data_IF_446038770845
#
_entry.id   IF_446038770845
#
_cell.length_a   1.000
_cell.length_b   1.000
_cell.length_c   1.000
_cell.angle_alpha   90.00
_cell.angle_beta   90.00
_cell.angle_gamma   90.00
#
_symmetry.space_group_name_H-M   'P 1'
#
loop_
_entity.id
_entity.type
_entity.pdbx_description
1 polymer ?
#
# COMPACT_ATOMS: atom_id res chain seq x y z
N UNK A 1 -75.27 -39.71 14.43
CA UNK A 1 -74.16 -39.31 15.54
C UNK A 1 -72.70 -38.82 14.73
N UNK A 2 -72.37 -37.77 14.78
CA UNK A 2 -72.62 -36.19 15.39
C UNK A 2 -72.46 -35.31 14.74
N UNK A 3 -73.07 -34.10 14.02
CA UNK A 3 -73.58 -32.83 14.40
C UNK A 3 -72.25 -32.22 15.16
N UNK A 4 -72.16 -31.01 14.29
CA UNK A 4 -72.65 -29.55 14.39
C UNK A 4 -71.67 -28.87 13.13
N UNK A 5 -72.66 -27.93 11.83
CA UNK A 5 -72.94 -26.63 12.00
C UNK A 5 -72.22 -25.27 12.15
N UNK A 6 -71.67 -25.19 11.28
CA UNK A 6 -72.49 -23.91 11.37
C UNK A 6 -72.19 -23.14 9.68
N UNK A 7 -73.09 -22.49 9.37
CA UNK A 7 -73.01 -21.23 7.60
C UNK A 7 -73.17 -20.30 8.43
N UNK A 8 -72.15 -18.88 8.29
CA UNK A 8 -72.64 -17.77 8.11
C UNK A 8 -71.63 -16.92 6.97
N UNK A 9 -71.93 -17.22 5.87
CA UNK A 9 -72.39 -15.66 5.08
C UNK A 9 -71.41 -14.82 4.40
N UNK A 10 -70.82 -14.63 3.08
CA UNK A 10 -70.77 -13.70 2.23
C UNK A 10 -70.75 -12.46 2.92
N UNK A 11 -69.74 -11.52 2.91
CA UNK A 11 -69.15 -10.25 2.67
C UNK A 11 -67.72 -9.76 2.97
N UNK A 12 -66.88 -9.37 1.82
CA UNK A 12 -65.91 -8.85 1.60
C UNK A 12 -64.89 -9.34 0.27
N UNK A 13 -65.18 -8.87 -0.65
CA UNK A 13 -64.57 -8.64 -1.74
C UNK A 13 -63.71 -7.17 -1.04
N UNK A 14 -62.50 -7.12 -1.85
CA UNK A 14 -61.71 -5.50 -1.12
C UNK A 14 -61.04 -6.20 0.65
N UNK A 15 -60.18 -6.61 0.40
CA UNK A 15 -58.84 -6.31 0.73
C UNK A 15 -57.83 -6.61 -0.01
N UNK A 16 -57.18 -6.13 -1.18
CA UNK A 16 -56.55 -5.11 -1.62
C UNK A 16 -55.15 -5.47 -0.46
N UNK A 17 -54.21 -6.67 -1.22
CA UNK A 17 -53.07 -6.78 -1.33
C UNK A 17 -52.93 -5.71 -1.63
N UNK A 18 -52.32 -4.47 -0.62
CA UNK A 18 -52.01 -3.22 -0.80
C UNK A 18 -50.44 -3.59 -0.91
N UNK A 19 -49.64 -3.71 -2.33
CA UNK A 19 -48.56 -3.56 -2.43
C UNK A 19 -48.52 -2.52 -2.33
N UNK A 20 -47.91 -1.45 -1.23
CA UNK A 20 -47.96 -0.39 -0.70
C UNK A 20 -47.09 0.21 -1.78
N UNK A 21 -47.23 0.54 -3.12
CA UNK A 21 -46.69 1.25 -3.95
C UNK A 21 -46.28 2.44 -3.06
N UNK A 22 -45.04 2.50 -2.51
CA UNK A 22 -44.37 3.41 -1.39
C UNK A 22 -44.18 4.85 -2.24
N UNK A 23 -45.57 5.83 -2.39
CA UNK A 23 -45.35 7.23 -3.29
C UNK A 23 -43.31 7.21 -3.73
N UNK A 24 -43.03 6.99 -4.58
CA UNK A 24 -41.57 7.09 -4.81
C UNK A 24 -41.79 9.04 -5.31
N UNK A 25 -41.69 10.01 -3.84
CA UNK A 25 -41.73 11.13 -3.85
C UNK A 25 -40.46 11.39 -4.92
N UNK A 26 -40.38 11.85 -6.36
CA UNK A 26 -39.38 11.76 -7.24
C UNK A 26 -38.12 12.20 -6.86
N UNK A 27 -38.27 13.36 -5.80
CA UNK A 27 -36.73 13.75 -4.64
C UNK A 27 -35.79 12.85 -4.04
N UNK A 28 -36.89 11.36 -3.65
CA UNK A 28 -36.21 10.42 -2.84
C UNK A 28 -35.60 9.19 -3.77
N UNK A 29 -34.39 9.11 -3.45
CA UNK A 29 -33.78 8.22 -3.93
C UNK A 29 -33.08 7.36 -2.95
N UNK A 30 -33.31 5.82 -2.94
CA UNK A 30 -32.37 4.69 -2.39
C UNK A 30 -32.40 3.49 -2.97
N UNK A 31 -30.91 3.62 -2.43
CA UNK A 31 -30.42 2.28 -3.00
C UNK A 31 -29.12 1.56 -1.78
N UNK A 32 -28.86 0.42 -1.76
CA UNK A 32 -27.87 -0.25 -0.82
C UNK A 32 -26.41 -0.60 -1.81
N UNK A 33 -25.61 -0.41 -0.58
CA UNK A 33 -24.74 -0.83 -1.00
C UNK A 33 -23.73 -1.34 0.33
N UNK A 34 -22.89 -2.44 -0.38
CA UNK A 34 -22.18 -3.36 1.01
C UNK A 34 -23.13 -3.83 1.97
N UNK A 35 -23.20 -3.43 3.30
CA UNK A 35 -23.99 -3.62 4.22
C UNK A 35 -25.12 -2.25 4.64
N UNK A 36 -24.75 -1.01 3.99
CA UNK A 36 -25.48 0.69 3.79
C UNK A 36 -26.62 0.38 3.12
N UNK A 37 -27.54 1.14 3.52
CA UNK A 37 -28.80 1.82 2.83
C UNK A 37 -28.77 3.44 2.89
N UNK A 38 -28.62 3.49 1.37
CA UNK A 38 -28.23 4.73 1.20
C UNK A 38 -30.14 5.12 0.88
N UNK A 39 -31.12 6.40 1.70
CA UNK A 39 -32.35 6.39 1.61
C UNK A 39 -32.23 7.78 1.71
N UNK A 40 -33.22 9.01 1.04
CA UNK A 40 -33.52 10.30 1.49
C UNK A 40 -33.55 11.12 -0.02
N UNK A 41 -32.66 12.14 -0.03
CA UNK A 41 -33.08 13.22 -0.52
C UNK A 41 -31.70 13.47 -1.69
N UNK A 42 -31.50 14.00 -2.64
CA UNK A 42 -29.97 14.01 -3.39
C UNK A 42 -28.93 14.38 -2.41
N UNK A 43 -29.42 15.70 -1.77
CA UNK A 43 -28.27 16.44 -0.77
C UNK A 43 -28.22 15.57 0.50
N UNK A 44 -29.18 14.53 1.18
CA UNK A 44 -28.61 13.99 1.87
C UNK A 44 -27.80 12.90 1.47
N UNK A 45 -28.02 12.09 0.74
CA UNK A 45 -26.93 11.13 0.19
C UNK A 45 -25.96 11.44 -0.45
N UNK A 46 -25.53 12.35 -0.71
CA UNK A 46 -25.11 13.72 -1.77
C UNK A 46 -23.82 13.86 -0.36
N UNK A 47 -24.11 14.06 0.86
CA UNK A 47 -23.68 14.55 2.16
C UNK A 47 -22.73 13.53 2.90
N UNK A 48 -23.54 11.71 3.07
CA UNK A 48 -23.24 11.18 3.29
C UNK A 48 -22.06 10.74 2.28
N UNK A 49 -22.08 10.64 1.24
CA UNK A 49 -21.22 9.81 0.13
C UNK A 49 -19.69 10.92 0.32
N UNK A 50 -19.82 12.28 0.45
CA UNK A 50 -18.59 13.66 0.67
C UNK A 50 -18.39 13.26 2.11
N UNK A 51 -18.94 12.75 3.30
CA UNK A 51 -17.99 12.78 4.31
C UNK A 51 -17.43 11.18 4.56
N UNK A 52 -17.75 10.20 3.55
CA UNK A 52 -17.35 8.87 3.55
C UNK A 52 -15.92 8.86 2.92
N UNK A 53 -16.17 9.86 1.54
CA UNK A 53 -14.81 10.46 0.73
C UNK A 53 -13.82 11.45 1.22
N UNK A 54 -14.09 11.50 2.57
CA UNK A 54 -13.41 12.67 2.97
C UNK A 54 -12.81 11.79 4.31
N UNK A 55 -13.28 10.58 4.99
CA UNK A 55 -12.68 9.67 6.44
C UNK A 55 -11.34 9.72 5.68
N UNK A 56 -10.86 9.85 7.47
CA UNK A 56 -9.61 9.68 7.48
C UNK A 56 -8.50 8.47 6.60
N UNK A 57 -9.13 7.09 6.54
CA UNK A 57 -8.61 5.82 5.80
C UNK A 57 -8.68 6.66 4.94
N UNK A 58 -8.94 7.35 3.58
CA UNK A 58 -8.99 7.71 2.62
C UNK A 58 -7.51 9.06 2.32
N UNK A 59 -6.88 9.14 3.07
CA UNK A 59 -6.01 10.68 3.01
C UNK A 59 -4.62 10.61 2.65
N UNK A 60 -4.51 9.21 2.30
CA UNK A 60 -3.23 8.76 1.47
C UNK A 60 -3.28 8.09 -0.10
N UNK A 61 -4.39 8.72 -0.33
CA UNK A 61 -4.65 8.32 -1.98
C UNK A 61 -3.44 9.14 -2.96
N UNK A 62 -2.94 8.18 -3.96
CA UNK A 62 -2.47 8.50 -4.88
C UNK A 62 -2.99 9.62 -5.71
N UNK A 63 -2.31 10.87 -5.78
CA UNK A 63 -2.91 11.81 -6.43
C UNK A 63 -3.49 11.73 -7.28
N UNK A 64 -3.26 11.13 -8.29
CA UNK A 64 -4.44 10.46 -10.07
C UNK A 64 -5.71 9.69 -9.53
N UNK A 65 -5.04 8.85 -8.61
CA UNK A 65 -6.61 8.21 -8.11
C UNK A 65 -7.64 9.22 -7.34
N UNK A 66 -6.95 10.57 -6.78
CA UNK A 66 -7.80 10.95 -6.35
C UNK A 66 -9.04 12.17 -6.81
N UNK A 67 -7.50 12.48 -8.47
CA UNK A 67 -8.24 12.94 -9.39
C UNK A 67 -9.30 12.07 -10.11
N UNK A 68 -9.18 11.26 -10.34
CA UNK A 68 -10.30 10.12 -10.88
C UNK A 68 -11.61 9.66 -9.43
N UNK A 69 -11.29 9.81 -8.34
CA UNK A 69 -12.28 9.91 -7.36
C UNK A 69 -13.34 11.29 -7.49
N UNK A 70 -12.30 12.40 -7.65
CA UNK A 70 -13.04 13.90 -7.63
C UNK A 70 -13.92 13.75 -8.59
N UNK A 71 -13.60 13.46 -9.67
CA UNK A 71 -14.26 13.30 -11.42
C UNK A 71 -15.83 12.52 -11.10
N UNK A 72 -14.92 11.24 -10.38
CA UNK A 72 -16.78 10.57 -10.15
C UNK A 72 -17.43 10.92 -9.44
N UNK A 73 -16.84 11.88 -8.41
CA UNK A 73 -17.98 12.21 -7.30
C UNK A 73 -18.79 13.22 -7.77
N UNK A 74 -18.29 14.35 -8.80
CA UNK A 74 -18.67 15.36 -9.30
C UNK A 74 -19.72 14.82 -9.90
N UNK A 75 -19.66 13.65 -11.00
CA UNK A 75 -20.34 13.20 -11.88
C UNK A 75 -21.80 12.81 -11.07
N UNK A 76 -21.61 12.36 -9.96
CA UNK A 76 -22.62 11.55 -8.78
C UNK A 76 -23.34 13.18 -8.83
N UNK A 77 -22.59 14.27 -8.10
CA UNK A 77 -23.31 15.46 -7.27
C UNK A 77 -24.18 15.99 -8.77
N UNK A 78 -23.72 16.00 -9.31
CA UNK A 78 -24.56 16.79 -10.95
C UNK A 78 -25.71 15.75 -11.81
N UNK A 79 -25.96 14.57 -11.37
CA UNK A 79 -26.92 13.69 -12.10
C UNK A 79 -27.83 14.38 -11.27
N UNK A 80 -29.30 15.30 -12.27
CA UNK A 80 -30.66 15.12 -11.84
C UNK A 80 -31.55 14.04 -11.34
N UNK A 81 -31.02 13.18 -12.43
CA UNK A 81 -32.03 11.70 -12.65
C UNK A 81 -31.88 10.55 -11.97
N UNK A 82 -32.94 10.38 -11.01
CA UNK A 82 -32.99 9.04 -9.63
C UNK A 82 -31.78 7.95 -10.04
N UNK A 83 -32.32 7.66 -11.12
CA UNK A 83 -31.49 5.54 -11.47
C UNK A 83 -30.50 5.88 -12.44
N UNK A 84 -30.11 7.44 -12.59
CA UNK A 84 -28.53 7.58 -13.18
C UNK A 84 -27.83 8.21 -12.11
N UNK A 85 -28.26 8.48 -10.88
CA UNK A 85 -27.84 9.08 -9.81
C UNK A 85 -27.50 7.96 -9.17
N UNK A 86 -28.23 6.61 -8.83
CA UNK A 86 -27.53 5.61 -8.07
C UNK A 86 -26.86 4.75 -9.19
N UNK A 87 -26.78 4.83 -9.90
CA UNK A 87 -25.93 3.92 -11.04
C UNK A 87 -24.01 4.99 -11.01
N UNK A 88 -24.62 6.27 -11.07
CA UNK A 88 -23.13 6.89 -10.56
C UNK A 88 -22.66 6.78 -9.25
N UNK A 89 -23.54 6.98 -8.36
CA UNK A 89 -23.15 6.73 -7.13
C UNK A 89 -22.19 5.52 -6.49
N UNK A 90 -23.05 4.14 -7.35
CA UNK A 90 -22.22 2.89 -7.18
C UNK A 90 -20.74 2.71 -8.12
N UNK A 91 -20.74 3.24 -9.31
CA UNK A 91 -19.79 3.71 -9.87
C UNK A 91 -18.62 4.14 -8.72
N UNK A 92 -18.66 5.17 -8.50
CA UNK A 92 -17.82 5.99 -7.03
C UNK A 92 -17.98 5.15 -5.96
N UNK A 93 -18.70 4.88 -5.67
CA UNK A 93 -18.01 3.75 -4.25
C UNK A 93 -17.39 2.24 -4.44
N UNK A 94 -17.81 1.60 -5.57
CA UNK A 94 -16.95 0.59 -6.15
C UNK A 94 -15.25 1.09 -6.24
N UNK A 95 -15.11 2.72 -6.59
CA UNK A 95 -13.80 3.36 -6.92
C UNK A 95 -13.22 3.28 -5.70
N UNK A 96 -13.89 3.86 -4.82
CA UNK A 96 -13.46 4.45 -3.24
C UNK A 96 -13.24 3.29 -2.48
N UNK A 97 -13.72 1.93 -2.58
CA UNK A 97 -14.04 0.84 -1.49
C UNK A 97 -13.01 0.19 -2.62
N UNK A 98 -11.81 0.21 -3.39
CA UNK A 98 -10.86 -0.28 -4.47
C UNK A 98 -9.61 0.13 -3.42
N UNK A 99 -10.22 1.45 -3.78
CA UNK A 99 -9.24 1.57 -2.63
C UNK A 99 -8.58 1.39 -1.12
N UNK A 100 -9.61 1.13 -0.75
CA UNK A 100 -9.67 0.42 1.03
C UNK A 100 -8.75 -0.71 1.20
N UNK A 101 -8.99 -1.38 -0.45
CA UNK A 101 -8.90 -2.82 -0.67
C UNK A 101 -7.26 -2.82 -0.55
N UNK A 102 -7.34 -1.94 -1.61
CA UNK A 102 -5.12 -1.71 -2.01
C UNK A 102 -4.83 -1.09 -1.12
N UNK A 103 -5.31 -0.21 0.64
CA UNK A 103 -4.58 0.33 1.16
C UNK A 103 -4.02 -1.25 2.23
N UNK A 104 -5.23 -1.65 2.63
CA UNK A 104 -5.10 -3.00 3.01
C UNK A 104 -3.84 -4.23 2.30
N UNK A 105 -4.08 -4.35 1.27
CA UNK A 105 -3.24 -5.20 0.59
C UNK A 105 -1.85 -4.61 0.90
N UNK A 106 -1.29 -3.25 0.34
CA UNK A 106 -0.05 -2.81 -0.15
C UNK A 106 0.37 -2.41 1.63
N UNK A 107 -0.07 -1.98 2.78
CA UNK A 107 0.39 -2.14 4.11
C UNK A 107 0.62 -3.70 4.35
N UNK A 108 -0.19 -4.73 4.12
CA UNK A 108 0.37 -5.66 4.50
C UNK A 108 1.78 -6.75 3.83
N UNK A 109 1.73 -6.05 2.73
CA UNK A 109 2.90 -6.96 1.68
C UNK A 109 4.33 -5.72 2.24
N UNK A 110 4.21 -4.07 2.42
CA UNK A 110 5.04 -3.89 3.08
C UNK A 110 6.09 -4.12 4.40
N UNK A 111 4.90 -4.14 4.82
CA UNK A 111 5.16 -4.90 6.30
C UNK A 111 5.76 -6.09 6.30
N UNK A 112 5.29 -7.21 5.23
CA UNK A 112 5.72 -8.16 5.40
C UNK A 112 7.19 -8.09 4.14
N UNK A 113 7.28 -7.38 4.23
CA UNK A 113 8.79 -6.94 3.33
C UNK A 113 9.62 -6.87 4.04
N UNK A 114 9.21 -5.57 5.00
CA UNK A 114 10.16 -5.37 6.00
C UNK A 114 10.69 -6.27 7.27
N UNK A 115 9.51 -7.16 7.55
CA UNK A 115 10.50 -8.55 8.32
C UNK A 115 10.84 -8.97 7.89
N UNK A 116 10.84 -9.04 6.66
CA UNK A 116 11.57 -10.61 5.53
C UNK A 116 13.38 -9.72 5.64
N UNK A 117 13.42 -8.43 5.62
CA UNK A 117 14.62 -7.48 5.52
C UNK A 117 15.02 -7.67 7.07
N UNK A 118 14.24 -7.47 7.89
CA UNK A 118 14.79 -7.69 9.37
C UNK A 118 15.56 -8.80 9.78
N UNK A 119 14.95 -10.18 8.83
CA UNK A 119 15.58 -11.14 9.67
C UNK A 119 16.71 -11.77 8.39
N UNK A 120 16.57 -10.86 7.59
CA UNK A 120 17.99 -11.35 6.97
C UNK A 120 19.09 -10.50 7.52
N UNK A 121 18.91 -9.33 7.36
CA UNK A 121 19.86 -8.20 7.77
C UNK A 121 21.28 -8.46 8.47
N UNK A 122 21.32 -9.01 9.39
CA UNK A 122 22.35 -9.88 10.45
C UNK A 122 23.32 -10.83 9.46
N UNK A 123 22.61 -11.41 8.50
CA UNK A 123 23.14 -12.61 7.51
C UNK A 123 24.06 -11.83 6.65
N UNK A 124 23.23 -11.11 6.20
CA UNK A 124 23.62 -9.96 4.70
C UNK A 124 24.69 -9.30 5.44
N UNK A 125 24.70 -8.38 6.77
CA UNK A 125 25.74 -7.62 7.15
C UNK A 125 27.14 -8.20 7.17
N UNK A 126 27.25 -9.75 7.95
CA UNK A 126 28.39 -10.61 7.90
C UNK A 126 28.88 -10.75 6.63
N UNK A 127 28.11 -11.09 5.91
CA UNK A 127 28.50 -11.37 4.20
C UNK A 127 29.05 -10.11 3.87
N UNK A 128 28.74 -9.03 3.22
CA UNK A 128 29.09 -7.64 2.78
C UNK A 128 30.66 -7.65 3.74
N UNK A 129 30.51 -7.38 5.23
CA UNK A 129 31.93 -7.22 5.66
C UNK A 129 32.88 -8.35 5.65
N UNK A 130 32.42 -9.75 4.98
CA UNK A 130 33.68 -10.25 5.00
C UNK A 130 33.89 -10.04 3.30
N UNK A 131 33.16 -9.25 2.15
CA UNK A 131 33.10 -9.04 0.89
C UNK A 131 34.79 -8.19 1.27
N UNK A 132 33.77 -6.80 1.94
CA UNK A 132 35.09 -5.47 2.20
C UNK A 132 36.07 -6.01 2.31
N UNK A 133 36.24 -7.22 3.87
CA UNK A 133 37.50 -7.43 4.10
C UNK A 133 38.42 -8.28 3.22
N UNK A 134 38.20 -9.24 2.01
CA UNK A 134 38.31 -9.59 0.91
C UNK A 134 39.15 -8.86 0.22
N UNK A 135 38.47 -7.57 -0.28
CA UNK A 135 38.95 -7.09 -0.83
C UNK A 135 39.85 -6.35 -0.63
N UNK A 136 39.71 -5.10 0.49
CA UNK A 136 40.98 -4.76 1.26
C UNK A 136 42.38 -5.70 1.32
N UNK A 137 42.43 -6.75 1.56
CA UNK A 137 43.12 -7.60 2.11
C UNK A 137 44.02 -7.77 0.37
N UNK A 138 43.26 -8.39 -0.75
CA UNK A 138 43.45 -7.99 -1.94
C UNK A 138 44.00 -6.97 -2.41
N UNK A 139 43.68 -5.81 -2.38
CA UNK A 139 44.26 -4.18 -2.48
C UNK A 139 45.37 -4.36 -2.05
N UNK A 140 45.76 -4.37 -0.14
CA UNK A 140 46.93 -4.63 0.26
C UNK A 140 48.19 -5.17 -0.27
N UNK A 141 47.76 -6.45 -0.72
CA UNK A 141 48.83 -7.65 -0.94
C UNK A 141 49.10 -6.88 -2.54
N UNK A 142 48.22 -6.72 -3.29
CA UNK A 142 48.58 -6.30 -4.91
C UNK A 142 49.79 -4.97 -4.82
N UNK A 143 49.29 -3.90 -4.00
CA UNK A 143 50.23 -2.85 -3.12
C UNK A 143 51.42 -3.22 -2.84
N UNK A 144 51.45 -4.27 -1.76
CA UNK A 144 52.82 -5.06 -1.38
C UNK A 144 53.92 -5.79 -2.46
N UNK A 145 52.81 -6.73 -3.16
CA UNK A 145 53.68 -7.68 -4.10
C UNK A 145 54.42 -7.09 -5.31
N UNK A 146 53.44 -6.38 -6.01
CA UNK A 146 53.48 -5.98 -7.20
C UNK A 146 52.77 -4.51 -7.68
N UNK A 147 53.29 -3.51 -7.43
CA UNK A 147 53.24 -2.33 -7.47
C UNK A 147 52.83 -1.52 -8.79
N UNK A 148 54.06 -2.17 -9.68
CA UNK A 148 53.81 -2.16 -11.08
C UNK A 148 52.22 -2.33 -11.66
N UNK A 149 51.88 -3.20 -11.58
CA UNK A 149 50.44 -3.52 -12.19
C UNK A 149 49.48 -2.54 -11.90
N UNK A 150 49.52 -1.51 -12.51
CA UNK A 150 48.29 -0.06 -12.02
C UNK A 150 47.07 -0.73 -12.75
N UNK A 151 47.00 -1.44 -13.43
CA UNK A 151 45.72 -1.79 -13.97
C UNK A 151 45.04 -2.86 -13.15
N UNK A 152 45.13 -3.40 -12.40
CA UNK A 152 45.20 -4.71 -11.40
C UNK A 152 44.86 -3.69 -10.14
N UNK A 153 45.72 -2.73 -9.83
CA UNK A 153 45.49 -1.94 -8.61
C UNK A 153 44.18 -1.19 -8.36
N UNK A 154 44.06 -0.78 -10.10
CA UNK A 154 42.86 0.01 -10.46
C UNK A 154 41.66 -0.53 -9.84
N UNK A 155 41.82 -2.03 -10.54
CA UNK A 155 40.84 -2.60 -10.49
C UNK A 155 40.29 -3.36 -9.08
N UNK A 156 40.68 -3.63 -8.34
CA UNK A 156 41.29 -3.82 -6.93
C UNK A 156 40.31 -3.09 -6.20
N UNK A 157 41.05 -1.80 -6.12
CA UNK A 157 40.53 -0.70 -5.47
C UNK A 157 39.26 0.30 -5.69
N UNK A 158 38.82 -0.25 -7.06
CA UNK A 158 37.09 -0.13 -7.79
C UNK A 158 36.68 -0.97 -6.46
N UNK A 159 36.90 -2.43 -6.37
CA UNK A 159 36.32 -3.53 -5.72
C UNK A 159 36.18 -2.96 -3.88
N UNK A 160 37.10 -2.95 -3.51
CA UNK A 160 37.45 -2.21 -2.18
C UNK A 160 36.82 -1.10 -2.31
N UNK A 161 36.49 -0.08 -3.01
CA UNK A 161 35.28 0.88 -2.79
C UNK A 161 34.01 0.46 -2.63
N UNK A 162 33.75 -0.38 -3.62
CA UNK A 162 31.83 -0.65 -4.43
C UNK A 162 32.00 -1.53 -2.66
N UNK A 163 32.80 -2.79 -2.62
CA UNK A 163 32.41 -3.10 -1.43
C UNK A 163 32.00 -2.43 -0.20
N UNK A 164 33.18 -0.99 0.06
CA UNK A 164 33.01 -0.26 1.11
C UNK A 164 31.68 0.23 1.08
N UNK A 165 31.41 1.09 0.56
CA UNK A 165 29.79 1.41 0.07
C UNK A 165 28.90 0.82 0.28
N UNK A 166 28.97 -0.36 -0.34
CA UNK A 166 27.47 -1.48 -0.13
C UNK A 166 27.62 -2.47 1.09
N UNK A 167 28.81 -2.19 2.01
CA UNK A 167 28.88 -2.43 3.71
C UNK A 167 27.72 -1.04 4.26
N UNK A 168 28.17 0.24 4.20
CA UNK A 168 28.08 0.76 4.58
C UNK A 168 26.41 1.43 4.88
N UNK A 169 26.11 1.53 3.20
CA UNK A 169 24.45 1.34 3.17
C UNK A 169 23.88 0.15 3.50
N UNK A 170 24.33 -0.99 3.77
CA UNK A 170 23.19 -2.30 4.10
C UNK A 170 23.08 -1.73 5.86
N UNK A 171 24.35 -1.28 6.35
CA UNK A 171 24.55 -0.63 8.18
C UNK A 171 23.50 0.67 8.17
N UNK A 172 23.42 1.63 7.39
CA UNK A 172 22.68 2.50 7.30
C UNK A 172 21.23 2.16 7.46
N UNK A 173 20.61 1.38 6.24
CA UNK A 173 19.50 0.90 5.99
C UNK A 173 19.23 -0.13 7.02
N UNK A 174 20.06 -1.32 7.41
CA UNK A 174 19.89 -1.77 9.11
C UNK A 174 19.17 -0.78 10.11
N UNK A 175 20.01 -0.14 10.15
CA UNK A 175 19.61 1.10 11.53
C UNK A 175 18.30 1.50 11.35
N UNK A 176 17.89 1.91 10.12
CA UNK A 176 16.40 2.38 10.07
C UNK A 176 15.16 1.23 10.33
N UNK A 177 15.99 0.20 9.41
CA UNK A 177 14.85 -0.85 9.28
C UNK A 177 14.48 -1.46 10.84
N UNK A 178 15.59 -1.56 11.43
CA UNK A 178 15.39 -2.48 13.14
C UNK A 178 14.35 -1.78 13.91
N UNK A 179 14.12 -0.07 13.22
CA UNK A 179 13.00 0.78 14.18
C UNK A 179 11.93 0.65 14.06
N UNK A 180 11.37 -0.17 12.66
CA UNK A 180 10.14 -0.54 12.97
C UNK A 180 9.27 -1.36 13.66
N UNK A 181 8.25 -1.50 14.01
CA UNK A 181 7.63 -2.37 14.51
C UNK A 181 6.43 -2.40 14.24
N UNK A 182 5.30 -3.26 14.31
CA UNK A 182 3.94 -3.88 14.28
C UNK A 182 4.26 -2.88 12.98
N UNK A 183 2.79 -3.08 12.32
CA UNK A 183 1.96 -2.49 11.17
C UNK A 183 1.90 -1.17 11.47
N UNK A 184 2.24 -0.86 12.72
CA UNK A 184 2.32 0.94 12.91
C UNK A 184 3.67 1.53 11.94
N UNK A 185 4.29 1.00 11.93
CA UNK A 185 5.44 0.94 10.77
C UNK A 185 5.04 1.93 9.21
N UNK A 186 3.68 0.84 8.85
CA UNK A 186 2.96 1.19 7.79
C UNK A 186 2.29 2.01 7.91
N UNK A 187 1.75 2.24 8.93
CA UNK A 187 -0.13 2.68 8.81
C UNK A 187 0.26 4.54 9.07
N UNK A 188 1.42 4.20 10.27
CA UNK A 188 1.52 5.55 10.42
C UNK A 188 3.27 6.01 10.20
N UNK A 189 3.65 5.98 9.29
CA UNK A 189 5.21 5.65 8.93
C UNK A 189 5.54 7.04 9.30
N UNK A 190 6.93 7.04 9.19
CA UNK A 190 7.95 8.33 9.24
C UNK A 190 8.37 8.50 7.76
N UNK A 191 8.17 9.43 7.43
CA UNK A 191 9.23 10.05 6.51
C UNK A 191 9.60 9.34 5.22
N UNK A 192 10.55 8.62 5.17
CA UNK A 192 11.09 7.46 4.78
C UNK A 192 10.00 6.33 4.03
N UNK A 193 9.47 6.14 4.83
CA UNK A 193 8.12 5.13 4.28
C UNK A 193 7.07 5.59 4.18
N UNK A 194 6.64 6.79 4.50
CA UNK A 194 5.89 7.66 3.62
C UNK A 194 6.23 8.04 2.38
N UNK A 195 7.34 8.60 2.27
CA UNK A 195 8.11 8.49 0.78
C UNK A 195 8.24 7.38 -0.19
N UNK A 196 8.51 6.00 0.13
CA UNK A 196 8.60 5.08 -0.47
C UNK A 196 6.99 4.63 -0.55
N UNK A 197 6.20 4.48 0.27
CA UNK A 197 4.78 4.42 0.26
C UNK A 197 4.10 5.03 -1.13
N UNK A 198 4.19 6.67 -1.43
CA UNK A 198 4.00 7.39 -2.17
C UNK A 198 4.80 7.00 -3.54
N UNK A 199 5.60 7.13 -3.32
CA UNK A 199 6.80 6.31 -4.76
C UNK A 199 5.77 5.30 -5.59
N UNK A 200 5.68 4.19 -4.81
CA UNK A 200 5.16 2.99 -5.45
C UNK A 200 3.76 2.70 -5.59
N UNK A 201 2.76 3.74 -4.93
CA UNK A 201 1.41 3.09 -4.66
C UNK A 201 1.06 2.87 -5.87
N UNK A 202 1.00 3.76 -7.39
CA UNK A 202 0.54 3.61 -8.37
C UNK A 202 1.01 2.10 -8.68
N UNK A 203 2.34 1.91 -8.79
CA UNK A 203 2.79 0.83 -9.62
C UNK A 203 2.05 -0.22 -8.41
N UNK A 204 2.08 -0.77 -7.59
CA UNK A 204 1.15 -1.81 -6.26
C UNK A 204 -0.22 -1.27 -6.70
N UNK A 205 -1.22 -0.35 -6.77
CA UNK A 205 -2.31 -0.43 -7.15
C UNK A 205 -2.30 -0.81 -8.68
N UNK A 206 -1.56 -0.50 -9.97
CA UNK A 206 -1.80 -1.50 -11.45
C UNK A 206 -1.80 -3.16 -11.06
N UNK A 207 -0.14 -3.49 -10.59
CA UNK A 207 -0.32 -4.51 -9.87
C UNK A 207 -1.61 -5.29 -9.30
N UNK A 208 -2.32 -4.82 -8.63
CA UNK A 208 -3.25 -5.52 -7.62
C UNK A 208 -4.69 -5.24 -8.98
N UNK A 209 -4.94 -4.42 -10.06
CA UNK A 209 -5.92 -4.50 -10.88
C UNK A 209 -5.30 -5.07 -11.80
N UNK A 210 -4.18 -5.76 -12.18
CA UNK A 210 -3.67 -6.56 -13.21
C UNK A 210 -3.87 -8.18 -12.67
N UNK A 211 -4.66 -8.18 -11.17
CA UNK A 211 -4.41 -9.23 -10.40
C UNK A 211 -3.10 -9.87 -10.26
N UNK A 212 -2.07 -9.66 -10.50
CA UNK A 212 -0.24 -9.95 -9.62
C UNK A 212 -0.16 -9.96 -8.74
N UNK A 213 -1.18 -10.14 -7.54
CA UNK A 213 -0.92 -9.77 -6.02
C UNK A 213 0.04 -10.65 -5.60
N UNK A 214 0.62 -11.93 -6.34
CA UNK A 214 1.08 -12.70 -5.87
C UNK A 214 2.63 -12.31 -6.26
N UNK A 215 3.49 -10.80 -6.77
CA UNK A 215 4.54 -10.63 -6.79
C UNK A 215 4.93 -9.27 -6.39
N UNK A 216 4.12 -9.00 -5.48
CA UNK A 216 3.43 -7.59 -5.08
C UNK A 216 4.79 -7.38 -4.01
N UNK A 217 5.13 -9.05 -3.13
CA UNK A 217 6.27 -9.29 -2.15
C UNK A 217 7.57 -8.57 -2.77
N UNK A 218 7.65 -9.46 -4.06
CA UNK A 218 9.23 -9.43 -4.27
C UNK A 218 9.35 -8.10 -5.35
N UNK A 219 8.69 -7.42 -5.48
CA UNK A 219 8.15 -6.21 -6.35
C UNK A 219 8.88 -5.31 -5.47
N UNK A 220 8.20 -5.30 -4.33
CA UNK A 220 8.62 -4.10 -3.04
C UNK A 220 9.62 -4.25 -2.43
N UNK A 221 10.21 -5.79 -2.60
CA UNK A 221 11.32 -5.75 -1.67
C UNK A 221 12.78 -5.12 -2.56
N UNK A 222 12.45 -5.50 -3.51
CA UNK A 222 13.42 -4.95 -4.87
C UNK A 222 13.61 -3.19 -4.92
N UNK A 223 12.36 -2.21 -4.90
CA UNK A 223 11.96 -1.02 -4.41
C UNK A 223 11.85 -0.74 -3.54
N UNK A 224 12.18 -1.16 -2.49
CA UNK A 224 12.59 -0.62 -1.02
C UNK A 224 14.44 -0.96 -0.63
N UNK A 225 14.97 -2.37 -1.33
CA UNK A 225 16.43 -2.07 -1.20
C UNK A 225 16.99 -1.15 -1.94
N UNK A 226 16.46 -0.87 -3.32
CA UNK A 226 17.05 0.55 -4.48
C UNK A 226 16.61 1.63 -3.17
N UNK A 227 15.60 2.12 -2.64
CA UNK A 227 15.32 3.09 -2.46
C UNK A 227 16.49 3.29 -0.97
N UNK A 228 16.27 2.38 0.04
CA UNK A 228 17.33 2.85 1.02
C UNK A 228 19.06 2.83 0.49
N UNK A 229 19.19 2.09 -0.52
CA UNK A 229 20.06 2.07 -0.93
C UNK A 229 20.70 3.90 -0.93
N UNK A 230 19.64 3.62 -2.50
CA UNK A 230 20.36 5.43 -2.92
C UNK A 230 20.19 6.79 -2.02
N UNK A 231 19.19 6.46 -0.73
CA UNK A 231 19.01 7.76 0.27
C UNK A 231 19.93 7.47 1.05
N UNK A 232 21.09 6.28 1.45
CA UNK A 232 22.04 6.33 1.92
C UNK A 232 23.00 7.06 1.34
N UNK A 233 23.48 6.84 0.68
CA UNK A 233 24.48 6.98 -0.71
C UNK A 233 25.42 8.85 0.01
N UNK A 234 23.99 9.86 0.22
CA UNK A 234 24.48 11.38 0.95
C UNK A 234 24.85 10.95 2.44
N UNK A 235 24.49 9.93 3.10
CA UNK A 235 24.39 9.66 4.82
C UNK A 235 25.77 8.86 5.22
N UNK A 236 26.23 7.90 3.81
CA UNK A 236 27.45 7.17 4.50
C UNK A 236 28.77 8.17 4.70
N UNK A 237 29.72 7.52 5.87
CA UNK A 237 30.67 8.36 5.87
C UNK A 237 32.10 7.16 5.96
N UNK A 238 32.70 6.91 4.53
CA UNK A 238 33.18 5.93 4.56
C UNK A 238 34.52 5.36 5.18
N UNK A 239 34.96 6.40 6.19
CA UNK A 239 36.04 6.64 6.68
C UNK A 239 35.40 5.84 7.88
N UNK A 240 34.45 6.33 8.45
CA UNK A 240 33.77 5.45 10.02
C UNK A 240 33.09 4.23 10.11
N UNK A 241 33.85 2.91 9.07
CA UNK A 241 34.09 1.94 9.08
C UNK A 241 34.45 0.96 9.79
N UNK A 242 33.49 0.49 11.44
CA UNK A 242 34.07 -0.59 11.94
C UNK A 242 33.65 -1.61 11.59
N UNK A 243 34.75 -2.83 12.16
CA UNK A 243 34.14 -4.64 11.69
C UNK A 243 33.45 -4.78 13.04
N UNK A 244 32.26 -5.75 12.67
CA UNK A 244 31.67 -6.11 13.54
C UNK A 244 32.00 -7.60 14.28
N UNK A 245 32.27 -7.94 13.14
CA UNK A 245 32.54 -9.89 12.96
C UNK A 245 33.80 -10.21 12.88
N UNK A 246 34.64 -9.61 11.95
CA UNK A 246 35.69 -9.97 11.56
C UNK A 246 36.87 -9.06 12.28
N UNK A 247 37.79 -9.62 13.63
CA UNK A 247 38.51 -9.28 14.08
C UNK A 247 40.25 -8.74 13.52
N UNK A 248 40.10 -7.39 13.59
CA UNK A 248 41.14 -5.88 12.95
C UNK A 248 42.37 -7.17 12.35
N UNK A 249 42.21 -7.70 11.04
CA UNK A 249 43.24 -7.69 10.08
C UNK A 249 44.74 -6.61 10.11
#
# INVERSE_FOLDING_TARGET
>A
MKLFTFIIVFILIYQSSAQEIEEVNPNTYRFSYKSELYKGTKLQITKKIRTLKNNSWFVNIPEEKQVELNMLFKKVREQPIPRLYKKRAIIFLDALYAYEDFLIIYDNALYAVILHLKRDMRRLDFKFERQFTKAKVALDRANKEDKNNIKEINRLSKEFHDSQIKLMSHRWMKKKIERYRGMDAVKNPDELIAEFKKAEAMNIFTMIEEKKIDKINSYLENQIIDFFYKKSLPEIHLDKLELDYIDKI
#
